data_IF_863215568832
#
_entry.id   IF_863215568832
#
_cell.length_a   1.000
_cell.length_b   1.000
_cell.length_c   1.000
_cell.angle_alpha   90.00
_cell.angle_beta   90.00
_cell.angle_gamma   90.00
#
_symmetry.space_group_name_H-M   'P 1'
#
loop_
_entity.id
_entity.type
_entity.pdbx_description
1 polymer ?
#
# COMPACT_ATOMS: atom_id res chain seq x y z
N UNK A 1 -43.91 -66.65 -7.50
CA UNK A 1 -44.93 -66.42 -6.32
C UNK A 1 -44.36 -66.12 -4.99
N UNK A 2 -43.89 -64.84 -4.66
CA UNK A 2 -43.18 -64.08 -2.83
C UNK A 2 -43.49 -62.84 -3.48
N UNK A 3 -44.16 -62.63 -2.51
CA UNK A 3 -44.96 -61.36 -1.90
C UNK A 3 -43.97 -60.21 -1.89
N UNK A 4 -44.15 -58.69 -2.02
CA UNK A 4 -43.48 -57.68 -1.97
C UNK A 4 -43.08 -57.56 -0.41
N UNK A 5 -41.89 -57.00 -0.05
CA UNK A 5 -41.25 -56.20 0.70
C UNK A 5 -41.68 -54.97 0.76
N UNK A 6 -41.66 -53.64 1.70
CA UNK A 6 -41.78 -52.64 1.67
C UNK A 6 -40.81 -51.97 1.60
N UNK A 7 -40.04 -51.08 0.78
CA UNK A 7 -38.64 -50.16 0.66
C UNK A 7 -38.81 -48.43 0.68
N UNK A 8 -39.29 -47.93 1.87
CA UNK A 8 -39.30 -46.42 1.84
C UNK A 8 -38.46 -45.61 0.99
N UNK A 9 -39.26 -45.41 -0.19
CA UNK A 9 -38.38 -44.10 -0.90
C UNK A 9 -37.74 -42.82 0.13
N UNK A 10 -36.19 -42.92 0.79
CA UNK A 10 -35.48 -41.46 1.26
C UNK A 10 -35.11 -40.82 0.30
N UNK A 11 -34.86 -39.54 0.18
CA UNK A 11 -35.20 -38.68 -0.45
C UNK A 11 -33.20 -38.13 -0.35
N UNK A 12 -32.40 -38.96 -1.82
CA UNK A 12 -31.20 -38.53 -1.66
C UNK A 12 -31.63 -36.99 -2.39
N UNK A 13 -30.96 -35.92 -1.43
CA UNK A 13 -30.34 -34.42 -1.43
C UNK A 13 -29.39 -34.35 -1.35
N UNK A 14 -28.01 -35.21 -1.87
CA UNK A 14 -26.85 -35.08 -1.61
C UNK A 14 -26.15 -33.56 -1.66
N UNK A 15 -25.61 -33.21 -0.70
CA UNK A 15 -25.22 -31.50 -0.59
C UNK A 15 -24.16 -31.12 -1.28
N UNK A 16 -24.40 -30.22 -2.23
CA UNK A 16 -23.68 -29.29 -3.15
C UNK A 16 -22.55 -28.96 -1.95
N UNK A 17 -21.37 -29.00 -1.85
CA UNK A 17 -20.04 -27.99 -1.40
C UNK A 17 -19.96 -27.07 -2.14
N UNK A 18 -20.23 -25.71 -0.80
CA UNK A 18 -20.29 -24.55 -1.81
C UNK A 18 -18.58 -24.31 -2.17
N UNK A 19 -18.83 -23.38 -2.82
CA UNK A 19 -17.07 -23.10 -3.63
C UNK A 19 -16.31 -22.72 -2.69
N UNK A 20 -16.62 -22.08 -0.97
CA UNK A 20 -15.61 -22.08 -0.12
C UNK A 20 -15.13 -23.38 0.21
N UNK A 21 -15.90 -24.50 0.65
CA UNK A 21 -15.29 -25.79 1.36
C UNK A 21 -14.29 -26.38 -0.02
N UNK A 22 -14.89 -26.35 -1.43
CA UNK A 22 -13.27 -27.16 -2.11
C UNK A 22 -12.05 -25.89 -2.38
N UNK A 23 -12.34 -24.80 -1.88
CA UNK A 23 -11.37 -23.80 -1.36
C UNK A 23 -10.71 -24.27 -0.55
N UNK A 24 -11.18 -24.50 0.74
CA UNK A 24 -10.63 -25.17 2.08
C UNK A 24 -10.06 -26.30 1.55
N UNK A 25 -10.34 -27.35 1.27
CA UNK A 25 -9.95 -28.54 1.05
C UNK A 25 -8.94 -28.74 0.11
N UNK A 26 -8.59 -27.90 -1.02
CA UNK A 26 -7.91 -28.06 -1.92
C UNK A 26 -6.62 -26.71 -1.44
N UNK A 27 -6.52 -26.49 -0.37
CA UNK A 27 -5.69 -25.25 0.00
C UNK A 27 -4.87 -26.32 0.82
N UNK A 28 -3.26 -27.04 0.01
CA UNK A 28 -2.16 -27.39 0.67
C UNK A 28 -1.77 -26.40 1.78
N UNK A 29 -1.72 -26.58 2.74
CA UNK A 29 -0.76 -25.65 4.01
C UNK A 29 0.70 -25.28 3.32
N UNK A 30 0.71 -23.93 3.14
CA UNK A 30 2.02 -23.09 2.89
C UNK A 30 2.75 -24.05 3.88
N UNK A 31 3.79 -24.30 2.76
CA UNK A 31 5.60 -25.26 3.08
C UNK A 31 5.81 -23.98 4.56
N UNK A 32 6.26 -24.59 5.58
CA UNK A 32 6.50 -23.89 7.02
C UNK A 32 7.66 -23.45 6.23
N UNK A 33 7.60 -21.49 6.31
CA UNK A 33 9.17 -20.15 5.89
C UNK A 33 10.20 -21.46 6.43
N UNK A 34 10.77 -21.87 5.66
CA UNK A 34 12.43 -21.95 5.68
C UNK A 34 12.85 -20.92 6.69
N UNK A 35 13.92 -20.91 7.63
CA UNK A 35 14.51 -20.45 8.12
C UNK A 35 15.61 -19.59 7.52
N UNK A 36 15.14 -18.54 6.91
CA UNK A 36 15.94 -17.62 6.46
C UNK A 36 16.70 -16.74 7.09
N UNK A 37 18.31 -16.55 6.48
CA UNK A 37 18.89 -15.60 7.67
C UNK A 37 18.08 -14.30 7.62
N UNK A 38 18.38 -12.91 8.54
CA UNK A 38 17.44 -11.85 8.34
C UNK A 38 18.17 -11.18 7.63
N UNK A 39 17.55 -11.07 6.00
CA UNK A 39 18.11 -10.10 5.22
C UNK A 39 18.45 -8.73 5.63
N UNK A 40 19.94 -8.00 5.74
CA UNK A 40 19.97 -6.97 6.34
C UNK A 40 20.01 -5.85 5.07
N UNK A 41 19.45 -5.06 5.14
CA UNK A 41 20.04 -3.94 3.86
C UNK A 41 20.29 -2.50 4.54
N UNK A 42 21.35 -2.21 3.87
CA UNK A 42 22.52 -1.09 4.14
C UNK A 42 21.09 0.43 4.26
N UNK A 43 20.75 1.30 5.20
CA UNK A 43 20.09 1.91 5.30
C UNK A 43 20.87 3.77 4.96
N UNK A 44 21.84 3.82 4.74
CA UNK A 44 22.26 5.36 4.30
C UNK A 44 22.75 5.10 2.55
N UNK A 45 23.02 4.32 1.85
CA UNK A 45 23.49 3.68 0.87
C UNK A 45 22.42 3.36 -0.04
N UNK A 46 22.35 4.48 -1.29
CA UNK A 46 21.31 3.87 -2.06
C UNK A 46 21.29 2.33 -2.58
N UNK A 47 21.93 1.57 -2.88
CA UNK A 47 22.16 0.33 -3.06
C UNK A 47 21.04 -0.46 -2.19
N UNK A 48 21.36 0.23 -1.10
CA UNK A 48 20.45 -0.42 0.28
C UNK A 48 18.90 -0.44 0.17
N UNK A 49 19.05 0.86 -0.73
CA UNK A 49 17.56 0.64 -0.78
C UNK A 49 16.94 0.13 -2.33
N UNK A 50 17.66 0.09 -3.04
CA UNK A 50 17.54 -0.22 -4.22
C UNK A 50 17.49 -1.84 -4.32
N UNK A 51 18.22 -2.53 -3.45
CA UNK A 51 18.60 -4.08 -3.20
C UNK A 51 16.86 -4.04 -2.89
N UNK A 52 16.56 -3.75 -1.51
CA UNK A 52 15.31 -3.88 -0.92
C UNK A 52 14.25 -3.69 -1.91
N UNK A 53 14.01 -2.64 -2.66
CA UNK A 53 12.99 -2.39 -3.53
C UNK A 53 12.88 -3.34 -4.25
N UNK A 54 14.14 -4.06 -5.27
CA UNK A 54 13.96 -5.01 -5.94
C UNK A 54 13.84 -6.33 -5.46
N UNK A 55 14.28 -6.71 -4.15
CA UNK A 55 13.85 -8.58 -3.44
C UNK A 55 12.78 -8.53 -2.82
N UNK A 56 11.99 -7.72 -2.46
CA UNK A 56 10.52 -7.34 -2.52
C UNK A 56 9.79 -6.97 -3.76
N UNK A 57 10.28 -7.07 -4.71
CA UNK A 57 9.63 -6.39 -5.96
C UNK A 57 8.85 -5.37 -5.82
N UNK A 58 9.02 -4.22 -4.83
CA UNK A 58 8.17 -3.14 -4.51
C UNK A 58 8.46 -2.02 -5.78
N UNK A 59 7.19 -1.75 -5.96
CA UNK A 59 7.87 -0.41 -7.43
C UNK A 59 7.46 0.92 -6.71
N UNK A 60 7.73 1.92 -7.13
CA UNK A 60 7.50 3.19 -6.73
C UNK A 60 6.99 3.80 -7.66
N UNK A 61 5.79 5.17 -7.29
CA UNK A 61 4.87 5.29 -8.35
C UNK A 61 5.51 6.94 -8.59
N UNK A 62 5.44 6.89 -10.06
CA UNK A 62 5.78 8.55 -10.47
C UNK A 62 4.61 9.22 -9.60
N UNK A 63 5.34 10.34 -9.47
CA UNK A 63 4.41 11.63 -8.89
C UNK A 63 3.12 12.23 -9.99
N UNK A 64 4.19 12.61 -11.59
CA UNK A 64 3.10 13.00 -12.46
C UNK A 64 1.68 12.21 -12.90
N UNK A 65 2.00 10.71 -12.16
CA UNK A 65 1.10 9.87 -12.54
C UNK A 65 0.09 10.26 -11.40
N UNK A 66 0.14 10.50 -10.51
CA UNK A 66 -0.66 10.73 -9.62
C UNK A 66 -1.32 12.07 -9.70
N UNK A 67 -0.54 13.07 -9.91
CA UNK A 67 -1.18 14.52 -10.92
C UNK A 67 -1.80 14.14 -11.91
N UNK A 68 -1.83 12.96 -12.60
CA UNK A 68 -2.76 12.85 -13.97
C UNK A 68 -4.32 12.30 -13.30
N UNK A 69 -4.00 11.00 -11.86
CA UNK A 69 -5.14 10.24 -11.13
C UNK A 69 -5.71 12.02 -10.87
N UNK A 70 -5.41 12.57 -10.28
CA UNK A 70 -5.88 13.39 -9.89
C UNK A 70 -6.69 14.45 -10.79
N UNK A 71 -6.12 14.95 -11.70
CA UNK A 71 -6.50 16.02 -12.80
C UNK A 71 -7.81 15.20 -13.54
N UNK A 72 -8.02 13.89 -13.68
CA UNK A 72 -8.78 13.09 -14.21
C UNK A 72 -10.04 12.65 -13.33
N UNK A 73 -9.52 12.99 -11.89
CA UNK A 73 -10.92 12.21 -11.24
C UNK A 73 -10.77 10.98 -10.65
N UNK A 74 -9.41 9.74 -10.95
CA UNK A 74 -9.79 8.96 -10.79
C UNK A 74 -8.98 8.53 -9.52
N UNK A 75 -8.71 7.34 -8.76
CA UNK A 75 -8.54 6.82 -7.59
C UNK A 75 -6.86 6.20 -7.90
N UNK A 76 -6.88 5.98 -7.05
CA UNK A 76 -5.31 4.65 -6.68
C UNK A 76 -5.47 3.82 -7.39
N UNK A 77 -5.30 3.02 -8.30
CA UNK A 77 -5.12 1.70 -8.64
C UNK A 77 -4.69 0.89 -7.55
N UNK A 78 -4.98 -0.52 -7.66
CA UNK A 78 -4.11 -1.22 -7.11
C UNK A 78 -2.52 -1.82 -8.27
N UNK A 79 -1.60 -1.91 -7.51
CA UNK A 79 -0.49 -2.59 -7.88
C UNK A 79 -0.83 -3.13 -9.33
N UNK A 80 -1.49 -4.08 -9.00
CA UNK A 80 -1.80 -5.31 -10.33
C UNK A 80 -2.25 -4.42 -11.84
N UNK A 81 -3.34 -3.53 -11.39
CA UNK A 81 -3.66 -2.88 -11.98
C UNK A 81 -2.54 -1.44 -12.63
N UNK A 82 -1.85 -1.07 -11.62
CA UNK A 82 -0.51 0.16 -11.88
C UNK A 82 -0.02 -0.74 -12.67
N UNK A 83 0.45 -1.97 -13.06
CA UNK A 83 1.46 -2.60 -14.09
C UNK A 83 1.18 -2.15 -15.75
N UNK A 84 -0.05 -1.90 -15.96
CA UNK A 84 -0.33 -1.50 -17.61
C UNK A 84 -0.83 -0.33 -17.25
N UNK A 85 -0.44 0.94 -16.64
CA UNK A 85 -0.70 2.57 -16.23
C UNK A 85 0.54 2.98 -17.03
N UNK A 86 -0.53 4.13 -17.69
CA UNK A 86 1.14 5.10 -18.39
C UNK A 86 0.62 5.95 -17.81
N UNK A 87 1.82 7.53 -17.98
CA UNK A 87 1.85 8.50 -17.88
C UNK A 87 2.78 9.02 -18.93
N UNK A 88 2.19 10.11 -19.71
CA UNK A 88 3.53 10.60 -20.88
C UNK A 88 4.31 9.73 -21.65
N UNK A 89 3.77 9.08 -22.14
CA UNK A 89 4.77 7.51 -22.42
C UNK A 89 5.73 6.58 -22.12
N UNK A 90 5.47 6.09 -20.71
CA UNK A 90 6.27 5.74 -19.71
C UNK A 90 5.35 4.82 -18.94
N UNK A 91 5.70 4.06 -18.12
CA UNK A 91 5.02 3.20 -17.39
C UNK A 91 4.61 3.89 -16.33
N UNK A 92 3.74 3.88 -15.44
CA UNK A 92 3.32 4.73 -14.32
C UNK A 92 4.06 4.41 -13.29
N UNK A 93 4.27 2.84 -13.03
CA UNK A 93 5.38 2.51 -12.12
C UNK A 93 7.20 2.41 -12.74
N UNK A 94 7.88 2.95 -11.86
CA UNK A 94 9.42 2.98 -11.79
C UNK A 94 9.69 2.19 -11.93
N UNK A 95 10.71 1.43 -12.85
CA UNK A 95 11.71 0.17 -12.66
C UNK A 95 12.64 -0.23 -11.92
N UNK A 96 12.96 -1.51 -12.08
CA UNK A 96 13.95 -1.64 -10.86
C UNK A 96 15.38 -1.56 -11.32
N UNK A 97 15.20 -1.95 -13.06
CA UNK A 97 16.42 -1.15 -13.76
C UNK A 97 16.73 0.50 -13.64
N UNK A 98 15.61 1.30 -13.51
CA UNK A 98 15.52 2.66 -13.29
C UNK A 98 16.13 3.05 -11.23
N UNK A 99 15.29 2.20 -10.91
CA UNK A 99 15.84 2.55 -9.13
C UNK A 99 17.15 1.90 -9.28
N UNK A 100 17.73 0.77 -9.88
CA UNK A 100 19.54 0.38 -9.90
C UNK A 100 20.26 1.57 -10.39
N UNK A 101 19.94 1.96 -11.65
CA UNK A 101 20.22 3.33 -12.08
C UNK A 101 20.88 4.45 -11.82
N UNK A 102 19.60 4.94 -10.79
CA UNK A 102 19.36 5.84 -9.21
C UNK A 102 20.61 5.65 -8.35
N UNK A 103 20.61 4.63 -7.89
CA UNK A 103 21.58 4.01 -6.99
C UNK A 103 22.72 3.89 -7.68
N UNK A 104 22.99 3.70 -8.79
CA UNK A 104 24.23 3.82 -9.73
C UNK A 104 25.09 4.97 -9.94
N UNK A 105 24.06 6.40 -9.46
CA UNK A 105 24.47 7.31 -10.07
C UNK A 105 24.77 7.77 -11.26
N UNK A 106 23.29 7.43 -12.00
CA UNK A 106 22.90 7.66 -13.39
C UNK A 106 22.11 7.83 -13.58
N UNK A 107 21.20 8.16 -13.19
CA UNK A 107 19.95 9.23 -12.81
C UNK A 107 20.16 10.82 -12.34
N UNK A 108 19.19 11.74 -12.91
CA UNK A 108 19.33 12.93 -12.20
C UNK A 108 19.55 12.79 -10.95
N UNK A 109 20.55 13.64 -10.61
CA UNK A 109 20.84 13.70 -8.97
C UNK A 109 19.51 14.46 -8.22
N UNK A 110 18.92 15.24 -8.85
CA UNK A 110 17.57 15.67 -8.16
C UNK A 110 16.70 14.66 -7.66
N UNK A 111 16.61 13.10 -8.21
CA UNK A 111 15.50 11.98 -8.28
C UNK A 111 15.28 12.37 -6.59
N UNK A 112 14.28 12.43 -6.26
CA UNK A 112 13.70 12.01 -4.56
C UNK A 112 12.79 10.61 -4.57
N UNK A 113 13.20 10.26 -3.62
CA UNK A 113 12.64 8.67 -3.18
C UNK A 113 11.52 9.27 -2.21
N UNK A 114 10.27 8.97 -2.28
CA UNK A 114 8.75 9.71 -1.20
C UNK A 114 8.09 8.59 -0.29
N UNK A 115 8.32 8.20 0.85
CA UNK A 115 7.46 7.42 1.15
C UNK A 115 6.15 8.33 1.67
N UNK A 116 4.88 7.73 1.39
CA UNK A 116 3.37 7.77 1.90
C UNK A 116 3.48 7.17 3.25
N UNK A 117 3.10 7.59 4.31
CA UNK A 117 2.29 7.57 5.16
C UNK A 117 0.57 7.75 5.20
N UNK A 118 0.08 7.22 5.37
CA UNK A 118 -1.51 7.29 5.29
C UNK A 118 -2.11 6.52 5.72
N UNK A 119 -3.71 6.94 6.18
CA UNK A 119 -4.70 6.51 6.13
C UNK A 119 -5.80 5.16 5.40
N UNK A 120 -6.02 4.26 5.78
CA UNK A 120 -6.80 2.89 4.85
C UNK A 120 -8.52 3.08 5.37
N UNK A 121 -8.80 4.06 4.63
CA UNK A 121 -10.16 4.43 5.25
C UNK A 121 -11.45 3.44 4.78
N UNK A 122 -10.77 2.29 3.86
CA UNK A 122 -11.80 1.20 3.99
C UNK A 122 -10.84 -0.57 3.88
N UNK A 123 -11.26 -1.39 4.31
CA UNK A 123 -10.33 -2.48 4.38
C UNK A 123 -10.36 -2.68 2.77
N UNK A 124 -10.81 -2.08 2.28
CA UNK A 124 -10.73 -3.22 0.46
C UNK A 124 -9.53 -1.69 -0.77
N UNK A 125 -9.95 -0.76 0.27
CA UNK A 125 -9.24 0.17 -1.01
C UNK A 125 -8.67 1.59 0.31
N UNK A 126 -7.27 1.98 0.13
CA UNK A 126 -6.98 3.42 0.96
C UNK A 126 -7.83 4.30 0.66
N UNK A 127 -7.66 5.10 -0.01
CA UNK A 127 -8.71 5.96 -0.97
C UNK A 127 -9.79 5.64 -1.31
N UNK A 128 -10.85 5.25 -0.92
CA UNK A 128 -12.12 5.00 -2.19
C UNK A 128 -12.86 6.50 -2.65
N UNK A 129 -12.28 7.29 -1.21
CA UNK A 129 -12.87 8.78 -2.22
C UNK A 129 -11.80 10.00 -2.61
N UNK A 130 -11.03 9.56 -2.67
CA UNK A 130 -10.06 10.22 -3.63
C UNK A 130 -9.45 11.61 -3.48
N UNK A 131 -9.71 11.75 -1.75
CA UNK A 131 -9.45 12.84 -0.82
C UNK A 131 -7.61 12.70 -0.36
N UNK A 132 -7.28 11.64 -0.52
CA UNK A 132 -5.91 11.44 -0.44
C UNK A 132 -4.94 11.62 -1.85
N UNK A 133 -5.42 10.98 -2.54
CA UNK A 133 -4.84 11.34 -4.07
C UNK A 133 -4.99 12.91 -4.37
N UNK A 134 -6.02 13.69 -4.03
CA UNK A 134 -5.96 15.04 -4.07
C UNK A 134 -5.03 15.77 -3.41
N UNK A 135 -4.63 15.69 -2.15
CA UNK A 135 -4.01 16.27 -0.88
C UNK A 135 -2.31 15.70 -1.83
N UNK A 136 -2.37 14.69 -1.75
CA UNK A 136 -1.18 14.16 -2.46
C UNK A 136 -0.77 14.75 -3.57
N UNK A 137 -1.72 14.86 -5.02
CA UNK A 137 -1.22 15.57 -5.87
C UNK A 137 -1.12 17.05 -5.67
N UNK A 138 -1.20 17.71 -4.72
CA UNK A 138 -1.19 18.82 -4.61
C UNK A 138 0.26 19.25 -3.66
N UNK A 139 0.77 17.96 -3.19
CA UNK A 139 1.87 18.35 -2.37
C UNK A 139 2.93 18.05 -3.12
N UNK A 140 3.03 17.28 -4.50
CA UNK A 140 4.25 16.46 -5.15
C UNK A 140 4.64 17.30 -6.14
N UNK A 141 5.87 17.22 -6.67
CA UNK A 141 6.05 18.92 -7.46
C UNK A 141 5.76 18.16 -9.06
N UNK A 142 5.75 16.90 -9.10
CA UNK A 142 5.33 15.76 -10.25
C UNK A 142 7.25 14.85 -10.52
N UNK A 143 7.93 15.38 -9.95
CA UNK A 143 9.29 14.50 -10.77
C UNK A 143 9.94 13.38 -9.42
N UNK A 144 9.18 13.36 -8.47
CA UNK A 144 9.45 12.59 -7.06
C UNK A 144 8.72 11.07 -7.58
N UNK A 145 9.59 9.74 -6.67
CA UNK A 145 8.94 8.41 -7.23
C UNK A 145 8.42 7.90 -5.37
N UNK A 146 7.09 8.08 -5.69
CA UNK A 146 6.46 7.70 -4.03
C UNK A 146 5.91 6.27 -3.91
N UNK A 147 6.29 5.93 -3.15
CA UNK A 147 6.22 4.17 -2.24
C UNK A 147 4.53 4.88 -1.64
N UNK A 148 3.91 3.75 -2.45
CA UNK A 148 2.49 3.68 -1.69
C UNK A 148 2.09 2.79 -1.71
N UNK A 149 1.39 2.22 -0.50
CA UNK A 149 1.83 0.57 0.11
C UNK A 149 0.57 0.07 -1.25
N UNK A 150 -0.03 0.32 -0.97
CA UNK A 150 -1.35 -0.12 -2.29
C UNK A 150 -1.04 -0.54 -3.37
N UNK A 151 -0.20 0.56 -4.13
CA UNK A 151 -0.54 0.79 -5.60
C UNK A 151 1.23 0.49 -5.65
N UNK A 152 2.29 0.31 -4.84
CA UNK A 152 3.49 -0.45 -4.71
C UNK A 152 3.47 -1.76 -4.60
N UNK A 153 2.63 -2.44 -3.58
CA UNK A 153 2.89 -3.37 -3.33
C UNK A 153 1.47 -4.46 -3.79
N UNK A 154 2.15 -5.51 -4.24
CA UNK A 154 0.83 -6.33 -4.63
C UNK A 154 -0.43 -6.80 -3.17
N UNK A 155 -1.41 -6.07 -4.11
CA UNK A 155 -2.60 -6.26 -2.91
C UNK A 155 -3.78 -7.76 -3.05
N UNK A 156 -4.36 -8.56 -1.99
CA UNK A 156 -5.48 -9.24 -2.51
C UNK A 156 -5.79 -9.05 -3.16
N UNK A 157 -6.36 -10.14 -4.63
CA UNK A 157 -5.86 -11.73 -4.35
C UNK A 157 -4.60 -11.68 -5.03
N UNK A 158 -3.51 -12.21 -4.58
CA UNK A 158 -2.36 -12.39 -4.94
C UNK A 158 -1.93 -13.54 -5.69
N UNK A 159 -2.14 -13.89 -7.05
CA UNK A 159 -2.20 -15.05 -7.76
C UNK A 159 -0.81 -15.85 -8.13
N UNK A 160 0.62 -15.43 -7.89
CA UNK A 160 1.11 -16.18 -7.86
C UNK A 160 2.59 -16.22 -6.37
N UNK A 161 2.75 -17.13 -6.52
CA UNK A 161 4.14 -17.50 -5.02
C UNK A 161 4.85 -16.30 -5.30
N UNK A 162 5.60 -15.67 -6.37
CA UNK A 162 6.20 -14.21 -6.52
C UNK A 162 5.71 -13.47 -5.24
N UNK A 163 4.51 -13.09 -6.19
CA UNK A 163 3.81 -11.92 -5.24
C UNK A 163 3.66 -11.92 -3.82
N UNK A 164 3.49 -13.17 -3.55
CA UNK A 164 3.51 -13.14 -2.17
C UNK A 164 4.46 -13.59 -1.32
N UNK A 165 5.56 -13.57 -1.80
CA UNK A 165 7.12 -14.09 -1.32
C UNK A 165 7.51 -12.30 -1.39
N UNK A 166 7.47 -11.47 -2.26
CA UNK A 166 7.69 -10.32 -2.17
C UNK A 166 6.75 -9.41 -1.55
N UNK A 167 5.13 -9.17 -1.46
CA UNK A 167 4.52 -9.04 -0.37
C UNK A 167 5.16 -9.66 1.26
N UNK A 168 5.91 -10.59 1.45
CA UNK A 168 5.90 -10.83 2.62
C UNK A 168 7.22 -10.30 3.09
N UNK A 169 8.36 -10.43 2.20
CA UNK A 169 9.77 -9.51 2.44
C UNK A 169 9.16 -7.86 2.48
N UNK A 170 8.43 -6.92 1.87
CA UNK A 170 7.93 -6.05 1.99
C UNK A 170 7.24 -5.65 3.26
N UNK A 171 6.89 -6.95 3.74
CA UNK A 171 6.26 -6.55 5.88
C UNK A 171 7.53 -6.70 6.44
N UNK A 172 8.48 -7.56 6.58
CA UNK A 172 9.33 -8.06 7.05
C UNK A 172 10.43 -6.84 7.03
N UNK A 173 10.18 -6.19 6.17
CA UNK A 173 11.64 -4.67 6.07
C UNK A 173 10.80 -3.75 5.35
N UNK A 174 9.61 -3.10 6.35
CA UNK A 174 9.13 -2.13 5.25
C UNK A 174 9.74 -0.85 6.25
N UNK A 175 10.43 -1.02 7.57
CA UNK A 175 10.93 0.15 8.21
C UNK A 175 12.49 0.96 7.18
N UNK A 176 12.86 -0.25 6.06
CA UNK A 176 13.70 0.77 5.32
C UNK A 176 13.30 1.30 4.81
N UNK A 177 11.98 1.83 4.03
CA UNK A 177 11.41 2.62 3.04
C UNK A 177 11.29 3.70 4.00
N UNK A 178 10.91 3.39 5.41
CA UNK A 178 10.61 4.85 6.44
C UNK A 178 11.90 5.21 6.86
N UNK A 179 13.51 4.99 7.15
CA UNK A 179 13.99 4.99 8.27
C UNK A 179 15.34 5.47 7.29
N UNK A 180 15.51 4.91 6.31
CA UNK A 180 16.34 4.90 5.20
C UNK A 180 16.70 6.83 4.42
N UNK A 181 18.43 6.69 4.66
CA UNK A 181 18.35 8.42 4.32
C UNK A 181 18.18 8.71 3.04
N UNK A 182 17.95 8.16 2.44
CA UNK A 182 17.92 8.69 0.95
C UNK A 182 16.32 8.76 0.64
N UNK A 183 15.57 8.51 1.66
CA UNK A 183 14.08 9.01 2.07
C UNK A 183 13.16 9.77 2.28
N UNK A 184 12.36 10.52 1.86
CA UNK A 184 11.60 11.42 2.94
C UNK A 184 9.95 10.39 2.88
N UNK A 185 9.47 11.17 4.05
CA UNK A 185 8.06 10.71 4.49
C UNK A 185 6.97 12.01 4.33
N UNK A 186 6.30 11.75 3.41
CA UNK A 186 4.85 12.67 3.48
C UNK A 186 3.92 12.08 4.56
N UNK A 187 2.79 12.52 5.31
CA UNK A 187 2.32 11.70 6.21
C UNK A 187 0.64 12.25 5.66
N UNK A 188 -0.35 12.02 6.03
CA UNK A 188 -1.83 12.29 5.34
C UNK A 188 -2.60 11.80 7.02
N UNK A 189 -2.80 12.83 7.85
CA UNK A 189 -3.42 12.05 9.10
C UNK A 189 -5.18 12.81 9.04
N UNK A 190 -5.42 13.61 8.21
CA UNK A 190 -6.93 13.61 7.88
C UNK A 190 -7.45 13.00 7.27
N UNK A 191 -8.56 12.30 7.73
CA UNK A 191 -9.50 11.36 6.99
C UNK A 191 -10.21 12.10 5.91
N UNK A 192 -10.96 11.49 5.11
CA UNK A 192 -11.62 12.36 4.20
C UNK A 192 -13.22 12.97 5.17
N UNK A 193 -13.56 14.05 4.27
CA UNK A 193 -14.33 14.88 5.17
C UNK A 193 -15.85 14.20 5.78
N UNK A 194 -16.33 13.99 6.17
CA UNK A 194 -18.12 13.19 6.60
C UNK A 194 -19.25 13.57 5.75
N UNK A 195 -19.07 14.88 5.48
CA UNK A 195 -19.94 15.73 4.56
C UNK A 195 -19.28 14.90 3.23
N UNK A 196 -18.77 14.97 2.64
CA UNK A 196 -17.76 14.10 1.42
C UNK A 196 -18.30 12.96 1.09
N UNK A 197 -18.25 12.42 2.19
CA UNK A 197 -18.32 10.54 2.32
C UNK A 197 -20.02 10.41 1.96
N UNK A 198 -20.78 11.11 2.57
CA UNK A 198 -22.19 11.11 2.80
C UNK A 198 -22.58 11.79 1.48
N UNK A 199 -22.03 12.56 0.82
CA UNK A 199 -22.27 12.87 -0.83
C UNK A 199 -22.17 11.70 -1.82
N UNK A 200 -20.90 11.56 -1.27
CA UNK A 200 -19.98 10.19 -2.45
C UNK A 200 -21.43 9.19 -2.41
N UNK A 201 -22.16 8.69 -0.88
CA UNK A 201 -22.77 7.53 -0.75
C UNK A 201 -24.03 8.27 -1.73
N UNK A 202 -24.40 9.08 -1.39
CA UNK A 202 -26.20 9.94 -2.30
C UNK A 202 -25.58 9.49 -3.62
N UNK A 203 -24.37 9.85 -4.17
CA UNK A 203 -24.61 10.20 -5.60
C UNK A 203 -24.17 8.31 -6.35
N UNK A 204 -24.21 7.57 -5.29
CA UNK A 204 -23.84 5.88 -5.45
C UNK A 204 -22.86 5.98 -6.06
N UNK A 205 -20.99 6.58 -5.47
CA UNK A 205 -20.10 6.80 -6.09
C UNK A 205 -19.60 5.04 -5.99
N UNK A 206 -18.26 4.93 -7.05
CA UNK A 206 -17.86 3.52 -7.01
C UNK A 206 -16.34 3.72 -7.54
N UNK A 207 -15.71 2.53 -6.94
CA UNK A 207 -14.74 2.44 -6.94
C UNK A 207 -14.06 0.96 -7.46
N UNK A 208 -13.01 0.96 -8.16
CA UNK A 208 -12.43 -0.54 -8.67
C UNK A 208 -11.58 -0.80 -7.94
N UNK A 209 -12.34 -1.70 -7.76
CA UNK A 209 -10.96 -2.77 -7.09
C UNK A 209 -11.41 -4.68 -7.15
N UNK A 210 -10.76 -5.75 -6.32
CA UNK A 210 -11.03 -6.66 -6.62
C UNK A 210 -12.27 -7.09 -5.61
N UNK A 211 -13.35 -7.56 -5.95
CA UNK A 211 -14.37 -7.87 -5.33
C UNK A 211 -14.35 -8.94 -5.12
N UNK A 212 -13.97 -9.83 -3.65
CA UNK A 212 -13.81 -10.77 -3.02
C UNK A 212 -14.99 -12.06 -3.49
N UNK A 213 -16.57 -11.28 -3.40
CA UNK A 213 -17.65 -12.42 -3.46
C UNK A 213 -17.50 -12.92 -4.92
N UNK A 214 -17.34 -12.28 -6.29
CA UNK A 214 -17.21 -12.68 -6.93
C UNK A 214 -15.83 -13.13 -8.14
N UNK A 215 -14.99 -12.72 -7.25
CA UNK A 215 -13.77 -12.97 -7.63
C UNK A 215 -13.02 -12.02 -8.87
N UNK A 216 -13.68 -11.20 -9.39
CA UNK A 216 -13.70 -9.89 -10.17
C UNK A 216 -12.84 -8.55 -10.08
N UNK A 217 -12.36 -8.09 -10.66
CA UNK A 217 -11.93 -6.40 -10.84
C UNK A 217 -13.23 -5.78 -11.24
N UNK A 218 -14.01 -5.18 -10.41
CA UNK A 218 -15.26 -4.46 -11.32
C UNK A 218 -15.15 -3.01 -10.18
N UNK A 219 -16.25 -2.34 -10.74
CA UNK A 219 -16.80 -1.29 -9.78
C UNK A 219 -17.62 -1.67 -8.44
N UNK A 220 -17.19 -1.23 -7.76
CA UNK A 220 -18.28 -1.66 -6.35
C UNK A 220 -18.26 -0.16 -5.57
N UNK A 221 -19.91 -0.20 -5.03
CA UNK A 221 -20.66 1.22 -4.62
C UNK A 221 -19.34 1.58 -2.77
N UNK A 222 -19.31 2.68 -3.06
CA UNK A 222 -18.88 3.04 -2.01
C UNK A 222 -19.07 2.52 -0.32
N UNK A 223 -20.81 3.00 -0.26
CA UNK A 223 -21.46 1.62 0.76
C UNK A 223 -21.97 0.23 0.73
N UNK A 224 -21.07 -0.69 0.28
CA UNK A 224 -20.85 -1.72 0.37
C UNK A 224 -18.79 -1.96 1.16
N UNK A 225 -18.44 -1.08 0.94
CA UNK A 225 -17.09 -1.31 1.41
C UNK A 225 -17.41 -1.03 3.41
N UNK A 226 -16.27 -1.97 3.66
CA UNK A 226 -15.45 -1.76 5.32
C UNK A 226 -15.30 -0.39 5.94
N UNK A 227 -15.80 0.41 6.16
CA UNK A 227 -15.52 1.38 6.49
C UNK A 227 -14.15 2.05 7.99
N UNK A 228 -12.90 2.35 7.90
CA UNK A 228 -12.12 2.24 8.95
C UNK A 228 -12.08 4.34 9.05
N UNK A 229 -12.46 4.50 10.01
CA UNK A 229 -12.70 6.15 10.82
C UNK A 229 -11.68 6.05 11.91
N UNK A 230 -10.48 4.96 12.15
CA UNK A 230 -9.58 4.78 12.94
C UNK A 230 -8.84 6.14 12.80
N UNK A 231 -8.49 7.38 13.65
CA UNK A 231 -7.51 8.36 13.58
C UNK A 231 -6.02 7.63 13.03
N UNK A 232 -5.49 8.80 12.23
CA UNK A 232 -3.92 8.45 12.25
C UNK A 232 -3.17 7.86 13.21
N UNK A 233 -3.08 8.59 14.11
CA UNK A 233 -2.38 8.31 15.74
C UNK A 233 -2.68 6.94 16.50
N UNK A 234 -3.88 6.53 15.85
CA UNK A 234 -4.21 4.95 16.47
C UNK A 234 -3.57 3.84 15.83
N UNK A 235 -3.35 4.25 14.68
CA UNK A 235 -3.64 2.78 13.45
C UNK A 235 -1.81 2.66 14.18
N UNK A 236 -1.62 1.30 14.09
CA UNK A 236 -0.41 1.10 14.47
C UNK A 236 0.77 1.03 13.07
N UNK A 237 0.37 0.56 12.23
CA UNK A 237 1.15 1.18 11.00
C UNK A 237 1.71 2.33 10.95
N UNK A 238 0.75 3.53 10.50
CA UNK A 238 0.57 4.73 10.73
C UNK A 238 1.84 5.12 11.80
N UNK A 239 1.46 4.75 13.16
CA UNK A 239 2.51 5.43 14.07
C UNK A 239 4.01 4.50 13.93
N UNK A 240 3.63 3.39 13.50
CA UNK A 240 5.27 2.75 13.05
C UNK A 240 6.27 3.27 12.24
N UNK A 241 5.05 3.93 11.35
CA UNK A 241 5.84 4.32 9.93
C UNK A 241 6.39 6.22 10.20
N UNK A 242 5.52 6.03 11.27
CA UNK A 242 6.12 8.12 11.90
C UNK A 242 7.53 8.11 13.19
N UNK A 243 7.43 6.87 13.61
CA UNK A 243 8.92 6.42 14.59
C UNK A 243 9.39 6.29 13.89
N UNK A 244 9.56 5.61 12.95
CA UNK A 244 10.92 4.86 11.34
C UNK A 244 11.28 6.12 11.05
N UNK A 245 10.28 6.88 10.63
CA UNK A 245 10.97 8.38 10.12
C UNK A 245 11.52 9.31 10.67
N UNK A 246 11.10 9.07 11.81
CA UNK A 246 11.90 10.02 12.56
C UNK A 246 13.11 9.77 13.18
N UNK A 247 13.93 8.71 12.98
CA UNK A 247 15.28 7.94 13.07
C UNK A 247 15.79 8.15 12.35
N UNK A 248 15.69 8.71 11.32
CA UNK A 248 16.84 9.15 9.86
C UNK A 248 17.86 10.17 10.88
N UNK A 249 19.20 10.17 9.98
CA UNK A 249 19.87 11.15 10.34
C UNK A 249 19.43 12.73 9.91
N UNK A 250 18.57 12.62 9.32
CA UNK A 250 17.59 14.21 8.92
C UNK A 250 16.38 14.07 9.12
N UNK A 251 16.10 14.89 10.29
CA UNK A 251 14.31 14.69 10.84
C UNK A 251 14.08 15.11 9.99
N UNK A 252 14.05 16.36 9.05
CA UNK A 252 13.30 17.50 8.19
C UNK A 252 12.42 16.89 7.43
N UNK A 253 13.26 15.61 7.00
CA UNK A 253 12.70 14.80 5.78
C UNK A 253 11.19 13.95 6.09
N UNK A 254 10.63 14.44 7.41
CA UNK A 254 9.37 13.86 7.50
C UNK A 254 8.54 14.37 7.68
N UNK A 255 8.02 14.89 7.17
CA UNK A 255 6.22 16.15 6.86
C UNK A 255 4.79 15.65 7.28
N UNK A 256 4.31 16.10 7.58
CA UNK A 256 2.67 16.17 7.09
C UNK A 256 2.11 16.85 6.61
N UNK A 257 1.30 16.68 5.38
CA UNK A 257 0.74 17.38 4.07
C UNK A 257 -0.28 18.10 4.36
N UNK A 258 -0.71 18.25 5.74
CA UNK A 258 -2.50 18.20 5.97
C UNK A 258 -2.37 18.86 7.38
N UNK A 259 -1.28 19.25 7.97
CA UNK A 259 -1.22 19.86 9.09
C UNK A 259 -2.00 21.33 9.39
N UNK A 260 -2.71 21.85 10.31
CA UNK A 260 -3.20 23.29 10.08
C UNK A 260 -1.50 23.75 10.06
N UNK A 261 -1.22 24.95 9.59
CA UNK A 261 0.02 25.43 9.28
C UNK A 261 0.96 26.45 10.74
N UNK A 262 2.06 25.60 10.93
CA UNK A 262 2.33 25.44 12.08
C UNK A 262 3.10 23.76 13.01
N UNK A 263 2.96 22.95 11.99
CA UNK A 263 3.47 22.14 13.20
C UNK A 263 5.19 21.41 12.60
N UNK A 264 5.72 21.70 13.38
CA UNK A 264 7.36 21.59 13.12
C UNK A 264 7.47 19.83 12.72
N UNK A 265 8.52 19.45 12.10
CA UNK A 265 8.81 17.96 11.28
C UNK A 265 9.00 17.13 12.82
N UNK A 266 9.70 16.08 12.91
CA UNK A 266 9.85 15.00 13.60
C UNK A 266 10.86 15.79 14.81
N UNK A 267 10.43 15.75 16.10
CA UNK A 267 10.92 15.50 17.42
C UNK A 267 12.52 15.29 16.99
N UNK A 268 13.45 15.50 16.48
CA UNK A 268 14.91 15.26 16.99
C UNK A 268 15.43 14.88 18.34
N UNK A 269 15.92 13.73 18.46
CA UNK A 269 17.20 13.89 19.91
C UNK A 269 17.57 15.07 20.18
N UNK A 270 17.57 15.17 21.48
CA UNK A 270 18.27 16.28 21.90
C UNK A 270 19.64 16.26 21.47
N UNK A 271 20.30 17.51 20.83
CA UNK A 271 21.72 17.61 20.46
C UNK A 271 22.48 17.22 21.15
N UNK A 272 23.91 17.19 20.88
CA UNK A 272 24.60 16.52 21.58
C UNK A 272 25.14 17.37 22.97
N UNK A 273 25.18 18.64 22.59
CA UNK A 273 25.25 19.94 23.12
C UNK A 273 24.63 20.30 24.38
N UNK A 274 23.09 19.69 24.39
CA UNK A 274 22.52 20.28 25.10
C UNK A 274 22.58 19.42 26.33
N UNK A 275 23.22 17.98 26.09
CA UNK A 275 23.89 17.15 27.24
C UNK A 275 24.83 17.53 27.88
N UNK A 276 25.42 18.69 27.48
CA UNK A 276 26.47 19.51 27.82
C UNK A 276 26.23 20.31 28.74
N UNK A 277 24.85 20.76 29.45
CA UNK A 277 24.95 21.43 30.71
C UNK A 277 24.52 20.57 32.26
N UNK A 278 25.29 20.31 32.87
CA UNK A 278 25.62 20.20 33.98
C UNK A 278 26.83 20.62 34.59
#
# INVERSE_FOLDING_TARGET
MLQAGTARLVCLCEGLLSCEDLARRLRRPDPAPEPQESKSYDLAQKQGLADFLKDADIRLVRADFIKKLHREGQRLPRRQEAESAYVDGRTALVTHEEVKDWADGKAPDDTQLVSLSHCWESREHCDPYGYQVTKLAKALDGEEWVFIDYVSLYQFQRLSQQQNLGFRRAMQHMHVLYCHDETSTLRIESLTPKDCIAEAKRKQDSVILYHHPTGLVKPVPVTELVENRTPYGERGWCVAEREWSSTRADTNLSREIDAPQGEKGGIAPMLPEAFRKD
#
